data_IF_697923428626
#
_entry.id   IF_697923428626
#
_cell.length_a   1.000
_cell.length_b   1.000
_cell.length_c   1.000
_cell.angle_alpha   90.00
_cell.angle_beta   90.00
_cell.angle_gamma   90.00
#
_symmetry.space_group_name_H-M   'P 1'
#
loop_
_entity.id
_entity.type
_entity.pdbx_description
1 polymer ?
#
# COMPACT_ATOMS: atom_id res chain seq x y z
N UNK A 1 -0.14 -10.67 -26.60
CA UNK A 1 -1.19 -10.59 -25.86
C UNK A 1 -0.67 -9.34 -24.88
N UNK A 2 -1.90 -8.82 -23.72
CA UNK A 2 -1.27 -8.23 -23.60
C UNK A 2 -1.00 -8.28 -21.62
N UNK A 3 0.08 -8.41 -21.37
CA UNK A 3 0.40 -7.76 -20.05
C UNK A 3 0.57 -6.77 -19.20
N UNK A 4 -0.02 -6.68 -17.79
CA UNK A 4 -0.78 -5.81 -17.02
C UNK A 4 -0.09 -6.36 -15.64
N UNK A 5 1.16 -5.11 -14.93
CA UNK A 5 1.06 -5.91 -13.37
C UNK A 5 1.19 -3.93 -13.04
N UNK A 6 1.12 -4.29 -11.73
CA UNK A 6 1.10 -3.54 -10.56
C UNK A 6 2.35 -3.54 -10.08
N UNK A 7 2.66 -2.01 -9.76
CA UNK A 7 4.13 -1.93 -9.17
C UNK A 7 4.17 -0.97 -8.06
N UNK A 8 4.35 -1.42 -6.42
CA UNK A 8 4.32 -0.41 -5.72
C UNK A 8 5.93 -0.65 -4.83
N UNK A 9 6.07 0.45 -4.22
CA UNK A 9 7.02 0.47 -3.28
C UNK A 9 7.33 1.59 -2.25
N UNK A 10 8.07 0.97 -1.44
CA UNK A 10 8.25 2.00 -0.15
C UNK A 10 6.94 2.27 0.89
N UNK A 11 5.97 1.05 1.36
CA UNK A 11 5.00 1.03 1.96
C UNK A 11 5.59 1.50 3.35
N UNK A 12 6.68 1.30 3.98
CA UNK A 12 7.04 1.94 5.23
C UNK A 12 6.55 1.27 6.29
N UNK A 13 6.36 -0.21 6.39
CA UNK A 13 5.33 -1.30 7.18
C UNK A 13 5.60 -1.25 8.40
N UNK A 14 5.34 -1.02 9.59
CA UNK A 14 5.92 -1.06 10.52
C UNK A 14 6.67 0.09 11.55
N UNK A 15 6.58 1.04 10.19
CA UNK A 15 6.92 2.83 10.59
C UNK A 15 6.03 2.64 11.49
N UNK A 16 6.49 2.95 12.77
CA UNK A 16 6.01 3.79 13.86
C UNK A 16 6.11 5.28 13.41
N UNK A 17 4.56 6.13 13.38
CA UNK A 17 4.64 7.49 13.83
C UNK A 17 4.82 8.46 14.97
N UNK A 18 5.63 7.82 15.95
CA UNK A 18 5.80 8.40 17.35
C UNK A 18 6.21 9.76 16.67
N UNK A 19 6.45 10.49 16.44
CA UNK A 19 7.37 11.39 15.70
C UNK A 19 5.86 12.30 15.93
N UNK A 20 4.80 11.90 15.09
CA UNK A 20 3.42 12.68 15.28
C UNK A 20 2.45 12.63 16.69
N UNK A 21 2.06 13.81 16.93
CA UNK A 21 1.69 14.00 18.04
C UNK A 21 0.18 13.67 18.27
N UNK A 22 -0.37 13.05 19.18
CA UNK A 22 -1.70 12.35 19.52
C UNK A 22 -2.01 11.60 18.18
N UNK A 23 -3.11 11.81 18.10
CA UNK A 23 -4.27 10.29 17.20
C UNK A 23 -3.78 10.65 15.54
N UNK A 24 -2.75 11.62 15.40
CA UNK A 24 -2.44 11.38 13.93
C UNK A 24 -1.71 10.42 13.62
N UNK A 25 -0.86 10.22 14.11
CA UNK A 25 0.07 9.23 14.24
C UNK A 25 -0.74 7.43 14.07
N UNK A 26 -1.28 7.19 14.97
CA UNK A 26 -2.93 6.48 14.55
C UNK A 26 -3.23 6.32 13.42
N UNK A 27 -3.72 6.96 13.05
CA UNK A 27 -4.72 7.09 11.43
C UNK A 27 -3.79 7.27 10.64
N UNK A 28 -2.51 7.34 10.38
CA UNK A 28 -1.92 7.57 9.50
C UNK A 28 -1.47 6.28 9.38
N UNK A 29 -1.59 5.45 10.59
CA UNK A 29 -1.16 3.48 10.54
C UNK A 29 -2.76 2.31 9.91
N UNK A 30 -3.42 2.97 10.52
CA UNK A 30 -4.58 2.33 9.48
C UNK A 30 -4.89 3.37 8.39
N UNK A 31 -4.30 4.06 7.86
CA UNK A 31 -4.54 5.07 6.50
C UNK A 31 -3.88 3.85 5.42
N UNK A 32 -2.59 3.59 6.00
CA UNK A 32 -1.28 2.98 5.39
C UNK A 32 -2.03 1.65 4.81
N UNK A 33 -2.91 1.02 5.90
CA UNK A 33 -3.26 -0.40 5.82
C UNK A 33 -4.50 -0.78 4.63
N UNK A 34 -5.38 0.42 4.76
CA UNK A 34 -6.28 0.86 3.74
C UNK A 34 -6.28 0.98 2.58
N UNK A 35 -4.73 1.86 2.22
CA UNK A 35 -4.71 2.44 1.14
C UNK A 35 -3.65 0.78 0.24
N UNK A 36 -3.12 0.57 1.11
CA UNK A 36 -2.76 -1.22 0.72
C UNK A 36 -3.77 -1.99 -0.03
N UNK A 37 -4.76 -2.31 1.01
CA UNK A 37 -6.56 -3.02 0.16
C UNK A 37 -6.98 -2.34 -1.21
N UNK A 38 -6.95 -1.07 -0.88
CA UNK A 38 -7.56 -0.66 -2.31
C UNK A 38 -6.59 -0.49 -3.42
N UNK A 39 -5.41 -0.56 -3.31
CA UNK A 39 -4.34 -0.66 -4.35
C UNK A 39 -4.77 -2.32 -4.74
N UNK A 40 -4.97 -2.91 -4.02
CA UNK A 40 -5.38 -4.52 -4.38
C UNK A 40 -6.31 -4.55 -4.83
N UNK A 41 -7.52 -3.48 -4.56
CA UNK A 41 -8.73 -3.88 -5.26
C UNK A 41 -9.28 -3.36 -6.56
N UNK A 42 -8.01 -2.52 -6.97
CA UNK A 42 -7.99 -1.59 -8.02
C UNK A 42 -7.06 -2.89 -9.06
N UNK A 43 -6.16 -3.13 -8.74
CA UNK A 43 -5.37 -4.87 -9.33
C UNK A 43 -6.31 -5.62 -10.14
N UNK A 44 -7.40 -6.02 -8.69
CA UNK A 44 -8.56 -7.18 -9.38
C UNK A 44 -9.13 -6.30 -10.30
N UNK A 45 -9.88 -5.28 -10.25
CA UNK A 45 -10.54 -4.71 -11.12
C UNK A 45 -10.32 -4.35 -12.60
N UNK A 46 -8.99 -4.12 -12.52
CA UNK A 46 -8.21 -4.20 -13.72
C UNK A 46 -7.80 -5.46 -14.15
N UNK A 47 -7.63 -6.21 -13.99
CA UNK A 47 -7.41 -7.66 -14.36
C UNK A 47 -5.77 -7.96 -14.69
N UNK A 48 -5.47 -7.55 -13.38
CA UNK A 48 -3.68 -7.33 -13.31
C UNK A 48 -3.22 -8.63 -12.80
N UNK A 49 -2.31 -9.22 -13.90
CA UNK A 49 -1.75 -10.74 -13.77
C UNK A 49 -0.71 -10.89 -13.13
N UNK A 50 -0.38 -9.77 -12.50
CA UNK A 50 0.70 -9.97 -10.99
C UNK A 50 1.07 -8.73 -10.21
N UNK A 51 1.27 -8.97 -9.22
CA UNK A 51 1.38 -8.32 -8.35
C UNK A 51 2.74 -7.60 -7.77
N UNK A 52 4.22 -6.97 -7.55
CA UNK A 52 5.22 -6.94 -7.16
C UNK A 52 5.34 -6.14 -6.33
N UNK A 53 6.24 -6.17 -5.01
CA UNK A 53 6.68 -5.29 -4.20
C UNK A 53 7.81 -4.56 -4.03
N UNK A 54 8.10 -3.82 -4.08
CA UNK A 54 9.36 -3.36 -4.30
C UNK A 54 10.09 -2.78 -3.26
N UNK A 55 10.75 -3.31 -1.90
CA UNK A 55 11.32 -2.91 -0.78
C UNK A 55 12.88 -3.02 -0.71
N UNK A 56 13.54 -2.85 -0.03
CA UNK A 56 15.56 -3.04 0.22
C UNK A 56 15.11 -3.84 0.58
#
# INVERSE_FOLDING_TARGET
>A
MVFRFVHTADWQLGKGFANIPGDAGGALRDRRMETVKAVGRLATERGVGGCGTGGR
#
